data_IF_567707180959
#
_entry.id   IF_567707180959
#
_cell.length_a   1.000
_cell.length_b   1.000
_cell.length_c   1.000
_cell.angle_alpha   90.00
_cell.angle_beta   90.00
_cell.angle_gamma   90.00
#
_symmetry.space_group_name_H-M   'P 1'
#
loop_
_entity.id
_entity.type
_entity.pdbx_description
1 polymer ?
#
# COMPACT_ATOMS: atom_id res chain seq x y z
N UNK A 1 -13.79 -7.10 -2.79
CA UNK A 1 -15.08 -6.81 -3.48
C UNK A 1 -16.05 -7.74 -3.22
N UNK A 2 -15.84 -9.21 -2.85
CA UNK A 2 -17.00 -10.00 -2.45
C UNK A 2 -17.61 -10.17 -0.75
N UNK A 3 -16.55 -9.34 0.25
CA UNK A 3 -17.27 -9.22 1.37
C UNK A 3 -18.25 -7.52 1.77
N UNK A 4 -17.97 -6.63 0.99
CA UNK A 4 -19.45 -5.52 0.63
C UNK A 4 -20.65 -5.99 -0.55
N UNK A 5 -20.08 -7.25 -1.03
CA UNK A 5 -21.53 -7.79 -1.87
C UNK A 5 -22.18 -8.52 -0.71
N UNK A 6 -21.51 -8.90 0.30
CA UNK A 6 -22.32 -9.76 1.33
C UNK A 6 -22.92 -8.83 2.18
N UNK A 7 -22.24 -8.25 2.24
CA UNK A 7 -22.97 -7.23 3.74
C UNK A 7 -24.02 -6.25 3.19
N UNK A 8 -23.69 -5.78 1.19
CA UNK A 8 -25.14 -4.82 1.00
C UNK A 8 -26.21 -6.22 0.78
N UNK A 9 -26.08 -7.29 0.50
CA UNK A 9 -27.48 -8.27 0.40
C UNK A 9 -28.31 -9.05 1.65
N UNK A 10 -27.09 -8.97 2.63
CA UNK A 10 -27.70 -9.25 4.01
C UNK A 10 -28.97 -7.49 4.39
N UNK A 11 -28.25 -6.99 3.85
CA UNK A 11 -29.14 -5.32 3.91
C UNK A 11 -30.39 -5.39 3.07
N UNK A 12 -30.40 -5.83 2.33
CA UNK A 12 -31.43 -5.89 1.13
C UNK A 12 -32.87 -7.58 1.04
N UNK A 13 -31.88 -8.24 1.76
CA UNK A 13 -32.61 -9.87 2.31
C UNK A 13 -33.06 -9.33 3.41
N UNK A 14 -32.55 -8.27 4.33
CA UNK A 14 -33.61 -8.37 5.51
C UNK A 14 -34.84 -6.98 5.53
N UNK A 15 -34.23 -6.30 4.01
CA UNK A 15 -35.63 -5.17 3.77
C UNK A 15 -36.96 -5.81 3.11
N UNK A 16 -36.05 -7.11 2.82
CA UNK A 16 -37.21 -7.39 1.72
C UNK A 16 -38.31 -8.58 2.42
N UNK A 17 -37.97 -9.07 4.34
CA UNK A 17 -38.95 -9.65 5.03
C UNK A 17 -39.72 -8.66 5.81
N UNK A 18 -39.94 -7.41 5.21
CA UNK A 18 -41.09 -6.28 5.29
C UNK A 18 -41.92 -7.14 5.40
N UNK A 19 -43.33 -7.59 6.41
CA UNK A 19 -44.90 -7.80 5.63
C UNK A 19 -45.56 -7.28 5.16
N UNK A 20 -46.25 -7.75 4.35
CA UNK A 20 -47.64 -7.08 3.63
C UNK A 20 -48.52 -7.78 4.84
N UNK A 21 -48.92 -6.54 4.99
CA UNK A 21 -50.11 -5.84 6.51
C UNK A 21 -50.79 -7.01 7.27
N UNK A 22 -50.81 -8.23 7.00
CA UNK A 22 -51.39 -9.22 7.97
C UNK A 22 -51.27 -10.13 8.40
N UNK A 23 -50.11 -10.01 8.97
CA UNK A 23 -49.14 -10.98 9.65
C UNK A 23 -49.74 -11.10 11.49
N UNK A 24 -50.26 -12.39 11.63
CA UNK A 24 -50.76 -12.44 13.18
C UNK A 24 -49.55 -12.53 14.47
N UNK A 25 -48.62 -11.78 14.01
CA UNK A 25 -47.72 -11.64 14.66
C UNK A 25 -47.85 -10.34 16.04
N UNK A 26 -48.99 -9.72 16.08
CA UNK A 26 -49.63 -8.00 16.58
C UNK A 26 -50.08 -8.67 18.05
N UNK A 27 -49.73 -9.81 18.48
CA UNK A 27 -50.19 -9.86 20.11
C UNK A 27 -48.94 -10.55 20.95
N UNK A 28 -47.85 -10.63 20.51
CA UNK A 28 -46.47 -10.68 21.74
C UNK A 28 -45.78 -9.58 21.72
N UNK A 29 -46.07 -9.11 22.81
CA UNK A 29 -45.33 -7.82 23.25
C UNK A 29 -43.94 -8.17 23.10
N UNK A 30 -43.07 -9.00 23.33
CA UNK A 30 -41.75 -9.39 24.07
C UNK A 30 -40.94 -10.53 23.00
N UNK A 31 -41.67 -10.59 21.58
CA UNK A 31 -40.61 -11.07 20.61
C UNK A 31 -39.82 -9.85 20.35
N UNK A 32 -39.03 -10.12 20.82
CA UNK A 32 -37.56 -8.70 20.72
C UNK A 32 -37.11 -8.74 19.47
N UNK A 33 -37.50 -8.35 18.39
CA UNK A 33 -37.14 -7.74 16.96
C UNK A 33 -35.42 -7.60 17.81
N UNK A 34 -34.69 -7.69 17.46
CA UNK A 34 -33.14 -7.33 17.94
C UNK A 34 -33.31 -5.56 17.63
N UNK A 35 -32.90 -4.92 17.79
CA UNK A 35 -32.95 -3.38 16.81
C UNK A 35 -32.59 -3.32 15.71
N UNK A 36 -32.37 -3.15 14.28
CA UNK A 36 -31.99 -2.84 13.44
C UNK A 36 -30.33 -2.37 13.30
N UNK A 37 -30.34 -1.59 14.15
CA UNK A 37 -29.36 -0.52 14.81
C UNK A 37 -28.10 -1.66 15.69
N UNK A 38 -28.35 -2.10 16.03
CA UNK A 38 -27.42 -3.38 17.12
C UNK A 38 -26.89 -4.00 15.66
N UNK A 39 -27.93 -4.80 14.78
CA UNK A 39 -27.30 -5.36 13.46
C UNK A 39 -26.10 -4.94 12.93
N UNK A 40 -26.70 -3.54 12.57
CA UNK A 40 -25.44 -2.17 11.58
C UNK A 40 -24.56 -1.81 12.29
N UNK A 41 -24.25 -1.43 13.48
CA UNK A 41 -22.98 -1.42 14.65
C UNK A 41 -21.89 -2.30 14.32
N UNK A 42 -22.86 -3.57 15.30
CA UNK A 42 -21.93 -4.91 15.31
C UNK A 42 -21.52 -5.12 13.78
N UNK A 43 -22.35 -5.54 12.45
CA UNK A 43 -21.55 -5.96 11.76
C UNK A 43 -20.61 -5.31 10.83
N UNK A 44 -20.66 -3.78 11.32
CA UNK A 44 -19.94 -2.89 10.69
C UNK A 44 -19.23 -2.65 11.22
N UNK A 45 -18.76 -3.13 12.88
CA UNK A 45 -17.73 -3.29 14.02
C UNK A 45 -16.71 -4.45 13.56
N UNK A 46 -17.88 -5.60 13.36
CA UNK A 46 -16.97 -6.84 13.02
C UNK A 46 -16.17 -7.03 11.69
N UNK A 47 -16.99 -6.24 10.27
CA UNK A 47 -15.60 -5.57 9.48
C UNK A 47 -14.94 -4.63 9.67
N UNK A 48 -14.99 -3.61 10.25
CA UNK A 48 -14.05 -2.74 10.28
C UNK A 48 -12.68 -3.26 11.00
N UNK A 49 -13.06 -4.21 12.05
CA UNK A 49 -12.13 -5.09 13.32
C UNK A 49 -11.15 -5.75 12.11
N UNK A 50 -11.69 -6.77 11.33
CA UNK A 50 -10.93 -7.18 10.31
C UNK A 50 -10.08 -6.54 9.17
N UNK A 51 -10.72 -5.66 8.97
CA UNK A 51 -9.78 -4.78 8.27
C UNK A 51 -8.93 -3.92 8.36
N UNK A 52 -8.85 -3.88 9.78
CA UNK A 52 -7.88 -3.02 10.35
C UNK A 52 -6.72 -4.07 10.96
N UNK A 53 -6.75 -5.03 11.40
CA UNK A 53 -6.05 -6.25 11.55
C UNK A 53 -5.16 -6.40 10.16
N UNK A 54 -6.14 -6.18 8.94
CA UNK A 54 -5.41 -6.34 7.69
C UNK A 54 -4.23 -5.10 7.38
N UNK A 55 -4.97 -3.96 7.44
CA UNK A 55 -4.28 -2.80 7.12
C UNK A 55 -2.93 -3.11 8.36
N UNK A 56 -2.93 -2.69 9.23
CA UNK A 56 -1.75 -3.34 10.16
C UNK A 56 -0.43 -4.18 9.52
N UNK A 57 -1.62 -5.41 9.06
CA UNK A 57 -0.33 -6.40 8.67
C UNK A 57 0.30 -5.99 7.63
N UNK A 58 -0.46 -5.31 6.13
CA UNK A 58 0.69 -4.42 5.05
C UNK A 58 1.04 -2.96 5.81
N UNK A 59 0.62 -2.97 6.67
CA UNK A 59 1.91 -1.44 7.02
C UNK A 59 3.05 -2.18 7.58
N UNK A 60 2.64 -3.13 8.28
CA UNK A 60 4.28 -3.95 8.93
C UNK A 60 5.15 -4.78 7.56
N UNK A 61 4.22 -5.48 6.84
CA UNK A 61 4.95 -5.73 5.48
C UNK A 61 5.73 -4.69 4.36
N UNK A 62 5.01 -3.37 4.38
CA UNK A 62 5.88 -2.46 3.81
C UNK A 62 6.95 -1.69 4.57
N UNK A 63 6.83 -1.76 6.15
CA UNK A 63 7.60 -1.18 6.53
C UNK A 63 8.82 -2.34 6.52
N UNK A 64 8.65 -3.58 6.56
CA UNK A 64 9.85 -4.38 6.13
C UNK A 64 10.62 -4.42 4.67
N UNK A 65 9.71 -4.33 4.04
CA UNK A 65 10.17 -4.12 2.34
C UNK A 65 10.80 -2.56 2.41
N UNK A 66 10.27 -1.70 3.23
CA UNK A 66 11.60 -0.35 3.17
C UNK A 66 12.68 -0.77 3.87
N UNK A 67 12.53 -1.49 4.59
CA UNK A 67 13.77 -1.49 5.67
C UNK A 67 14.82 -2.69 4.43
N UNK A 68 14.63 -3.23 3.99
CA UNK A 68 15.08 -4.32 3.07
C UNK A 68 15.51 -3.72 1.91
N UNK A 69 15.18 -2.70 1.42
CA UNK A 69 15.41 -1.86 0.21
C UNK A 69 16.21 -0.77 0.69
N UNK A 70 16.74 -0.31 2.04
CA UNK A 70 17.41 0.59 2.24
C UNK A 70 19.00 -0.49 2.70
N UNK A 71 18.51 -1.33 3.24
CA UNK A 71 19.78 -2.82 3.32
C UNK A 71 20.42 -3.08 2.01
N UNK A 72 19.79 -3.13 1.01
CA UNK A 72 20.07 -3.21 -0.66
C UNK A 72 20.71 -2.10 -0.93
N UNK A 73 20.09 -0.78 -0.65
CA UNK A 73 21.04 0.51 -1.02
C UNK A 73 22.58 0.63 -0.37
N UNK A 74 22.81 0.35 0.68
CA UNK A 74 24.21 -0.11 1.72
C UNK A 74 24.70 -0.72 0.89
N UNK A 75 24.19 -2.62 0.53
CA UNK A 75 24.96 -2.90 -0.21
C UNK A 75 25.25 -2.78 -1.67
N UNK A 76 25.03 -1.92 -2.11
CA UNK A 76 24.84 -2.10 -3.54
C UNK A 76 26.01 -0.71 -4.06
N UNK A 77 26.08 0.26 -2.76
CA UNK A 77 26.58 1.00 -2.81
C UNK A 77 28.43 0.63 -2.17
N UNK A 78 28.37 -0.29 -1.20
CA UNK A 78 29.34 -0.99 -0.58
C UNK A 78 30.06 -1.77 -1.70
N UNK A 79 29.54 -2.61 -2.67
CA UNK A 79 29.79 -3.11 -4.12
C UNK A 79 30.24 -1.98 -5.01
N UNK A 80 29.12 -1.08 -5.37
CA UNK A 80 29.71 0.21 -6.42
C UNK A 80 31.49 0.45 -5.48
N UNK A 81 31.53 0.89 -4.54
CA UNK A 81 32.98 1.65 -4.19
C UNK A 81 34.08 0.19 -3.93
N UNK A 82 33.70 -0.85 -3.59
CA UNK A 82 34.70 -2.13 -4.47
C UNK A 82 35.19 -2.18 -5.66
N UNK A 83 34.17 -2.70 -6.92
CA UNK A 83 34.26 -2.17 -8.02
C UNK A 83 34.86 -0.62 -8.65
N UNK A 84 34.74 -0.01 -8.19
CA UNK A 84 35.49 1.19 -8.66
C UNK A 84 36.95 1.36 -7.98
N UNK A 85 36.96 1.25 -6.63
CA UNK A 85 38.51 0.84 -6.40
C UNK A 85 39.19 -0.14 -6.65
N UNK A 86 38.45 -1.33 -7.64
CA UNK A 86 39.36 -2.05 -7.98
C UNK A 86 39.79 -1.79 -9.51
N UNK A 87 38.74 -1.21 -10.45
CA UNK A 87 39.12 -0.69 -11.29
C UNK A 87 40.09 0.71 -11.85
N UNK A 88 39.91 1.29 -10.57
CA UNK A 88 41.14 2.34 -10.25
C UNK A 88 42.47 1.76 -10.50
N UNK A 89 42.62 0.56 -9.13
CA UNK A 89 43.72 0.20 -9.09
C UNK A 89 44.23 -1.01 -10.16
N UNK A 90 42.75 -1.65 -10.97
CA UNK A 90 43.22 -2.21 -12.20
C UNK A 90 43.72 -1.51 -13.24
N UNK A 91 43.40 -0.32 -13.33
CA UNK A 91 43.66 1.15 -14.44
C UNK A 91 44.95 1.93 -13.98
N UNK A 92 45.09 1.57 -12.97
CA UNK A 92 46.68 1.93 -12.32
C UNK A 92 47.57 1.75 -13.14
N UNK A 93 47.31 -0.10 -12.41
CA UNK A 93 48.17 -1.17 -12.90
C UNK A 93 48.57 -1.70 -14.73
N UNK A 94 47.03 -1.29 -14.89
CA UNK A 94 47.30 -0.98 -16.71
C UNK A 94 48.04 -0.04 -17.27
N UNK A 95 47.83 1.12 -16.62
CA UNK A 95 48.70 2.26 -17.08
C UNK A 95 49.91 2.07 -16.86
N UNK A 96 50.64 1.42 -16.38
CA UNK A 96 52.19 0.76 -16.08
C UNK A 96 52.53 -0.37 -16.80
N UNK A 97 51.25 -1.62 -17.10
CA UNK A 97 51.83 -2.21 -18.08
C UNK A 97 51.29 -2.16 -19.82
N UNK A 98 50.29 -1.09 -20.15
CA UNK A 98 49.87 -0.62 -20.98
C UNK A 98 50.97 0.37 -21.49
N UNK A 99 51.84 0.94 -20.75
CA UNK A 99 53.30 1.99 -21.21
C UNK A 99 53.92 0.65 -22.01
N UNK A 100 53.99 -0.47 -21.35
CA UNK A 100 54.90 -1.64 -21.74
C UNK A 100 54.40 -2.77 -22.56
N UNK A 101 53.26 -2.98 -23.25
CA UNK A 101 52.44 -4.01 -24.10
C UNK A 101 51.70 -3.96 -24.83
N UNK A 102 51.01 -2.53 -24.64
CA UNK A 102 49.40 -2.46 -26.03
C UNK A 102 50.50 -1.51 -26.81
N UNK A 103 51.25 -1.39 -27.50
CA UNK A 103 51.54 -0.75 -28.41
C UNK A 103 52.34 -1.62 -29.66
N UNK A 104 51.84 -3.51 -29.04
CA UNK A 104 51.85 -4.54 -29.54
C UNK A 104 50.62 -4.66 -30.70
N UNK A 105 49.56 -5.58 -29.56
CA UNK A 105 49.40 -6.60 -29.70
C UNK A 105 47.58 -6.83 -29.49
N UNK A 106 46.93 -5.61 -28.73
CA UNK A 106 45.20 -5.53 -28.76
C UNK A 106 44.41 -6.67 -27.50
N UNK A 107 45.46 -7.43 -26.62
CA UNK A 107 45.08 -8.83 -25.61
C UNK A 107 44.04 -8.13 -24.76
N UNK A 108 43.85 -6.92 -24.22
CA UNK A 108 43.37 -6.61 -23.16
C UNK A 108 41.88 -6.26 -23.04
N UNK A 109 41.28 -6.27 -23.96
CA UNK A 109 39.67 -5.72 -24.41
C UNK A 109 38.34 -6.49 -23.59
N UNK A 110 38.75 -7.93 -23.44
CA UNK A 110 37.46 -9.15 -23.28
C UNK A 110 37.60 -8.66 -21.67
N UNK A 111 38.58 -8.36 -20.74
CA UNK A 111 38.23 -8.07 -18.92
C UNK A 111 37.67 -6.80 -18.93
N UNK A 112 38.39 -5.85 -19.67
CA UNK A 112 37.88 -4.51 -19.48
C UNK A 112 35.85 -4.78 -19.95
N UNK A 113 35.65 -4.81 -20.71
CA UNK A 113 34.32 -4.72 -20.90
C UNK A 113 33.46 -6.11 -20.30
N UNK A 114 34.28 -6.56 -19.52
CA UNK A 114 33.94 -7.69 -18.32
C UNK A 114 33.45 -6.13 -17.10
N UNK A 115 33.97 -5.33 -16.48
CA UNK A 115 34.34 -4.43 -15.43
C UNK A 115 32.94 -3.45 -16.15
N UNK A 116 32.71 -2.70 -17.05
CA UNK A 116 31.82 -2.57 -17.73
C UNK A 116 30.15 -2.70 -17.56
N UNK A 117 30.18 -4.14 -18.13
CA UNK A 117 29.06 -5.01 -18.23
C UNK A 117 28.50 -5.15 -16.14
N UNK A 118 29.66 -4.90 -15.32
CA UNK A 118 29.02 -4.85 -13.92
C UNK A 118 28.57 -3.68 -13.00
N UNK A 119 29.35 -2.27 -13.73
CA UNK A 119 29.17 -1.11 -13.66
C UNK A 119 27.91 -0.95 -14.13
N UNK A 120 27.48 -1.51 -15.07
CA UNK A 120 25.89 -1.06 -15.63
C UNK A 120 24.54 -2.00 -15.29
N UNK A 121 25.25 -3.00 -14.64
CA UNK A 121 24.21 -3.93 -13.76
C UNK A 121 23.93 -3.37 -12.53
N UNK A 122 24.68 -2.95 -12.38
CA UNK A 122 24.82 -2.15 -10.42
C UNK A 122 24.19 -1.11 -10.78
N UNK A 123 24.08 -0.19 -11.95
CA UNK A 123 23.50 1.13 -12.13
C UNK A 123 21.97 0.45 -12.70
N UNK A 124 21.65 -0.18 -12.67
CA UNK A 124 20.33 -1.15 -13.51
C UNK A 124 19.89 -1.60 -12.24
N UNK A 125 20.57 -2.32 -11.50
CA UNK A 125 20.12 -2.44 -9.93
C UNK A 125 19.58 -1.49 -8.70
N UNK A 126 20.25 -0.58 -9.04
CA UNK A 126 19.90 0.90 -8.43
C UNK A 126 18.96 1.21 -8.76
N UNK A 127 18.27 1.48 -10.20
CA UNK A 127 17.30 2.31 -10.95
C UNK A 127 16.08 0.97 -10.40
N UNK A 128 15.89 -0.03 -10.46
CA UNK A 128 15.19 -1.06 -9.91
C UNK A 128 15.06 -0.89 -8.48
N UNK A 129 15.76 -0.64 -7.95
CA UNK A 129 15.40 -0.18 -6.15
C UNK A 129 15.11 0.92 -6.00
N UNK A 130 15.19 1.88 -6.72
CA UNK A 130 14.85 3.29 -6.01
C UNK A 130 13.05 3.33 -7.09
N UNK A 131 13.03 2.13 -7.78
CA UNK A 131 11.62 2.26 -8.28
C UNK A 131 10.87 1.53 -7.22
N UNK A 132 10.97 0.41 -7.03
CA UNK A 132 10.05 -0.52 -5.99
C UNK A 132 10.16 0.65 -4.17
N UNK A 133 11.76 1.40 -4.28
CA UNK A 133 11.19 2.48 -2.85
C UNK A 133 9.99 3.33 -3.47
N UNK A 134 9.92 4.12 -4.24
CA UNK A 134 8.83 4.70 -4.95
C UNK A 134 7.88 4.10 -4.24
N UNK A 135 7.51 3.27 -4.80
CA UNK A 135 6.20 1.91 -4.79
C UNK A 135 6.08 1.68 -3.38
N UNK A 136 6.63 1.28 -2.57
CA UNK A 136 6.85 1.00 -1.02
C UNK A 136 6.31 2.05 -0.11
N UNK A 137 7.07 3.25 -0.35
CA UNK A 137 6.60 4.31 0.27
C UNK A 137 5.46 5.37 -0.09
N UNK A 138 5.14 5.15 -1.07
CA UNK A 138 3.46 5.12 -1.89
C UNK A 138 2.55 4.49 -1.24
N UNK A 139 2.79 2.91 -1.13
CA UNK A 139 2.24 2.07 -0.50
C UNK A 139 1.89 2.65 1.03
N UNK A 140 2.65 2.38 1.88
CA UNK A 140 2.82 3.20 3.13
C UNK A 140 2.18 4.24 3.48
N UNK A 141 2.19 5.30 2.85
CA UNK A 141 1.39 6.43 2.95
C UNK A 141 0.28 6.39 2.59
N UNK A 142 -0.14 5.48 1.43
CA UNK A 142 -1.39 5.25 1.31
C UNK A 142 -2.53 4.53 2.63
N UNK A 143 -1.29 3.16 3.08
CA UNK A 143 -2.31 2.58 3.82
C UNK A 143 -1.81 3.20 5.42
N UNK A 144 -1.48 3.93 5.62
CA UNK A 144 -1.49 4.78 6.49
C UNK A 144 -2.98 6.04 6.56
N UNK A 145 -3.12 6.60 5.48
CA UNK A 145 -4.12 7.57 5.58
C UNK A 145 -5.37 6.81 5.63
N UNK A 146 -5.47 5.53 4.76
CA UNK A 146 -6.77 4.66 5.04
C UNK A 146 -7.09 4.39 6.45
N UNK A 147 -5.87 3.72 7.34
CA UNK A 147 -6.22 3.13 8.26
C UNK A 147 -6.52 4.59 9.07
N UNK A 148 -5.92 5.94 9.39
CA UNK A 148 -6.59 7.18 9.98
C UNK A 148 -8.16 6.88 9.67
N UNK A 149 -8.29 6.77 8.37
CA UNK A 149 -9.39 7.58 8.01
C UNK A 149 -10.56 6.34 8.41
N UNK A 150 -10.19 5.21 8.77
CA UNK A 150 -11.05 3.87 9.15
C UNK A 150 -11.21 3.93 11.17
N UNK A 151 -10.31 4.91 11.53
CA UNK A 151 -10.36 5.06 13.43
C UNK A 151 -11.72 5.73 13.39
N UNK A 152 -11.47 7.36 12.46
CA UNK A 152 -12.43 8.03 12.23
C UNK A 152 -13.75 7.60 12.30
N UNK A 153 -14.26 6.54 11.16
CA UNK A 153 -15.01 5.93 11.02
C UNK A 153 -15.57 4.72 12.10
N UNK A 154 -14.58 4.33 12.87
CA UNK A 154 -15.09 3.86 14.47
C UNK A 154 -15.40 4.43 15.37
N UNK A 155 -14.46 6.23 15.50
CA UNK A 155 -15.05 6.35 16.43
C UNK A 155 -16.51 7.20 16.05
N UNK A 156 -16.88 7.57 14.93
CA UNK A 156 -18.17 8.33 15.04
C UNK A 156 -19.31 7.23 14.86
N UNK A 157 -18.68 5.92 15.10
CA UNK A 157 -20.35 4.92 14.76
C UNK A 157 -20.72 4.59 16.01
N UNK A 158 -19.39 4.82 16.90
CA UNK A 158 -19.23 4.12 18.73
C UNK A 158 -19.75 5.25 19.25
N UNK A 159 -19.66 6.60 18.97
CA UNK A 159 -19.98 8.10 19.65
C UNK A 159 -21.27 7.99 20.06
N UNK A 160 -22.17 7.50 19.17
CA UNK A 160 -23.41 7.04 20.10
C UNK A 160 -24.17 6.35 20.93
N UNK A 161 -23.20 5.17 20.91
CA UNK A 161 -23.47 4.28 21.93
C UNK A 161 -22.58 4.80 23.25
N UNK A 162 -21.90 5.62 23.41
CA UNK A 162 -20.91 6.36 24.40
C UNK A 162 -22.09 7.24 24.77
N UNK A 163 -22.76 7.69 24.30
CA UNK A 163 -23.74 8.76 24.81
C UNK A 163 -25.04 8.41 25.76
N UNK A 164 -25.37 7.18 24.86
CA UNK A 164 -26.67 6.44 25.80
C UNK A 164 -27.66 7.16 24.83
N UNK A 165 -27.71 8.65 23.98
CA UNK A 165 -28.57 8.98 23.24
C UNK A 165 -28.83 7.75 22.01
N UNK A 166 -30.27 7.56 21.84
CA UNK A 166 -30.40 6.18 20.21
C UNK A 166 -30.80 7.43 19.48
N UNK A 167 -29.63 7.41 18.71
CA UNK A 167 -29.59 8.43 17.59
C UNK A 167 -29.95 7.33 16.38
N UNK A 168 -30.78 8.27 15.10
CA UNK A 168 -31.92 6.98 14.21
C UNK A 168 -30.60 6.75 13.56
N UNK A 169 -31.17 5.17 13.01
CA UNK A 169 -30.48 4.19 12.44
C UNK A 169 -30.04 5.13 11.15
N UNK A 170 -30.87 5.87 10.41
CA UNK A 170 -30.61 6.59 9.25
C UNK A 170 -29.43 8.03 9.53
N UNK A 171 -28.76 8.15 10.42
CA UNK A 171 -27.82 8.70 10.74
C UNK A 171 -26.63 8.05 10.92
N UNK A 172 -26.79 6.66 11.78
CA UNK A 172 -25.18 5.88 11.51
C UNK A 172 -25.16 5.19 10.12
N UNK A 173 -26.59 5.26 9.30
CA UNK A 173 -26.11 5.07 7.63
C UNK A 173 -25.69 5.85 6.40
N UNK A 174 -26.32 7.00 7.27
CA UNK A 174 -25.18 8.23 6.59
C UNK A 174 -23.88 8.33 6.70
N UNK A 175 -23.49 8.65 8.00
CA UNK A 175 -21.79 8.15 8.39
C UNK A 175 -21.38 6.93 8.36
N UNK A 176 -21.65 6.04 8.31
CA UNK A 176 -21.03 4.95 7.45
C UNK A 176 -20.87 5.09 6.07
N UNK A 177 -21.76 5.29 5.14
CA UNK A 177 -21.74 5.66 3.75
C UNK A 177 -20.85 7.21 3.16
N UNK A 178 -20.96 8.37 3.99
CA UNK A 178 -19.56 9.26 3.88
C UNK A 178 -18.35 8.99 4.41
N UNK A 179 -18.04 7.99 5.19
CA UNK A 179 -16.48 7.36 5.55
C UNK A 179 -16.48 6.51 4.44
N UNK A 180 -16.66 5.55 4.13
CA UNK A 180 -16.86 4.65 2.75
C UNK A 180 -16.62 5.68 1.74
N UNK A 181 -17.06 7.01 1.14
CA UNK A 181 -16.91 7.34 -0.52
C UNK A 181 -15.48 8.11 0.46
N UNK A 182 -15.24 8.57 1.58
CA UNK A 182 -13.44 9.16 1.89
C UNK A 182 -12.72 7.97 1.78
N UNK A 183 -13.14 6.81 2.25
CA UNK A 183 -12.06 5.88 1.98
C UNK A 183 -11.41 5.32 0.32
N UNK A 184 -13.09 5.38 -0.35
CA UNK A 184 -12.69 5.42 -1.58
C UNK A 184 -12.11 6.35 -2.78
N UNK A 185 -12.16 7.71 -2.20
CA UNK A 185 -11.33 8.49 -2.50
C UNK A 185 -10.00 8.98 -2.00
N UNK A 186 -9.69 8.47 -0.97
CA UNK A 186 -7.97 8.26 -0.20
C UNK A 186 -7.97 6.82 -1.23
N UNK A 187 -8.62 6.02 -1.29
CA UNK A 187 -7.82 5.02 -2.51
C UNK A 187 -7.36 5.43 -3.89
N UNK A 188 -8.21 6.63 -4.39
CA UNK A 188 -7.76 7.20 -5.45
C UNK A 188 -7.29 8.08 -5.50
N UNK A 189 -7.02 8.57 -4.55
CA UNK A 189 -5.75 9.65 -4.43
C UNK A 189 -3.99 8.58 -4.09
N UNK A 190 -4.93 7.84 -3.26
CA UNK A 190 -3.13 6.79 -3.22
C UNK A 190 -2.56 6.33 -4.78
N UNK A 191 -3.50 5.92 -5.31
CA UNK A 191 -3.17 5.24 -6.75
C UNK A 191 -2.34 6.34 -7.62
N UNK A 192 -3.23 7.52 -7.75
CA UNK A 192 -2.62 8.82 -8.61
C UNK A 192 -1.15 9.06 -7.91
N UNK A 193 -0.75 9.37 -6.91
CA UNK A 193 0.54 9.47 -6.16
C UNK A 193 1.63 8.56 -6.40
N UNK A 194 1.22 7.07 -6.48
CA UNK A 194 1.79 5.70 -6.93
C UNK A 194 2.03 5.91 -8.60
N UNK A 195 1.63 6.46 -9.22
CA UNK A 195 1.22 6.67 -10.50
C UNK A 195 2.55 7.72 -10.94
N UNK A 196 2.76 8.87 -9.99
CA UNK A 196 3.33 10.39 -10.17
C UNK A 196 4.48 9.78 -9.60
N UNK A 197 5.08 9.31 -8.40
CA UNK A 197 6.16 8.29 -8.12
C UNK A 197 6.77 7.79 -9.25
N UNK A 198 5.99 7.03 -9.72
CA UNK A 198 6.69 6.47 -10.37
C UNK A 198 7.50 6.90 -11.70
N UNK A 199 6.59 7.91 -12.32
CA UNK A 199 6.43 8.84 -13.06
C UNK A 199 8.17 9.54 -13.23
N UNK A 200 7.50 9.86 -11.78
CA UNK A 200 9.19 10.96 -11.64
C UNK A 200 10.94 9.64 -11.25
N UNK A 201 10.50 8.65 -11.05
CA UNK A 201 11.74 7.81 -10.76
C UNK A 201 11.95 7.53 -12.43
N UNK A 202 10.99 7.33 -13.27
CA UNK A 202 11.17 6.70 -14.39
C UNK A 202 11.90 8.06 -15.73
N UNK A 203 11.92 9.14 -15.64
CA UNK A 203 12.40 10.46 -15.69
C UNK A 203 11.64 10.75 -17.07
N UNK A 204 10.17 10.58 -17.20
CA UNK A 204 9.53 10.98 -18.03
C UNK A 204 8.96 12.50 -17.98
N UNK A 205 10.16 13.00 -17.66
CA UNK A 205 10.25 14.55 -18.27
C UNK A 205 10.65 14.72 -19.63
N UNK A 206 9.59 14.48 -20.50
CA UNK A 206 9.83 15.08 -21.98
C UNK A 206 10.47 16.15 -22.09
N UNK A 207 11.70 15.91 -22.79
CA UNK A 207 11.83 17.46 -23.76
C UNK A 207 10.59 17.73 -24.15
N UNK A 208 10.42 19.46 -23.63
CA UNK A 208 9.08 20.41 -24.55
C UNK A 208 10.20 21.68 -24.48
#
# INVERSE_FOLDING_TARGET
MAVNDYALHQIEAEQTKAPTILSIYGLIPWAARKPLDDVVTRTFGEAMGVLSVSMQRLILEAEVNLANLEKLEERLSTIHDMVSREDLTLSDAKSELLAELWTKLGGNRKKLRGYDNHLDLLKNLGLYRKRALAHVVAALQSLNAMSADMDDMRERVAAPELTGSRIPIAVHMKSIKSGLERLKEGRVRAKRLEEDALRRVLGIANDV
#
